data_IF_244045766776
#
_entry.id   IF_244045766776
#
_cell.length_a   1.000
_cell.length_b   1.000
_cell.length_c   1.000
_cell.angle_alpha   90.00
_cell.angle_beta   90.00
_cell.angle_gamma   90.00
#
_symmetry.space_group_name_H-M   'P 1'
#
loop_
_entity.id
_entity.type
_entity.pdbx_description
1 polymer ?
#
# COMPACT_ATOMS: atom_id res chain seq x y z
N UNK A 1 -13.18 56.22 -13.36
CA UNK A 1 -13.32 57.88 -12.89
C UNK A 1 -14.39 57.71 -11.59
N UNK A 2 -15.08 56.73 -11.52
CA UNK A 2 -15.99 56.93 -9.93
C UNK A 2 -15.64 56.06 -9.02
N UNK A 3 -14.40 56.30 -8.54
CA UNK A 3 -14.14 55.23 -7.29
C UNK A 3 -15.02 55.92 -6.16
N UNK A 4 -14.86 54.90 -5.23
CA UNK A 4 -15.99 55.28 -3.99
C UNK A 4 -15.86 54.82 -2.66
N UNK A 5 -15.19 55.53 -1.90
CA UNK A 5 -14.50 55.60 -0.50
C UNK A 5 -15.70 55.58 0.29
N UNK A 6 -16.75 54.76 1.08
CA UNK A 6 -17.67 55.07 1.71
C UNK A 6 -17.29 54.42 3.52
N UNK A 7 -16.31 53.39 3.61
CA UNK A 7 -16.21 53.02 4.91
C UNK A 7 -15.28 53.93 5.83
N UNK A 8 -15.29 53.62 6.94
CA UNK A 8 -14.04 54.35 7.72
C UNK A 8 -12.86 54.54 7.11
N UNK A 9 -12.07 55.16 7.27
CA UNK A 9 -10.43 54.63 6.80
C UNK A 9 -10.58 53.81 5.80
N UNK A 10 -11.65 53.71 4.85
CA UNK A 10 -11.39 52.89 3.87
C UNK A 10 -10.63 54.07 2.69
N UNK A 11 -10.07 53.27 1.31
CA UNK A 11 -9.20 53.83 0.60
C UNK A 11 -9.83 53.17 -0.81
N UNK A 12 -10.66 53.66 -2.15
CA UNK A 12 -10.94 53.48 -3.10
C UNK A 12 -9.82 54.36 -4.32
N UNK A 13 -9.11 53.65 -4.84
CA UNK A 13 -8.42 54.06 -5.91
C UNK A 13 -8.40 53.27 -7.51
N UNK A 14 -8.47 54.09 -8.44
CA UNK A 14 -8.85 53.50 -9.69
C UNK A 14 -10.24 53.87 -10.56
N UNK A 15 -10.56 53.14 -11.67
CA UNK A 15 -12.10 53.20 -12.74
C UNK A 15 -12.50 52.23 -12.17
N UNK A 16 -14.18 53.02 -11.23
CA UNK A 16 -14.82 52.07 -10.87
C UNK A 16 -14.25 51.24 -9.59
N UNK A 17 -13.40 51.68 -8.56
CA UNK A 17 -13.19 50.79 -7.28
C UNK A 17 -14.23 51.22 -6.49
N UNK A 18 -14.65 50.63 -5.69
CA UNK A 18 -15.75 50.50 -4.60
C UNK A 18 -14.75 50.31 -3.27
N UNK A 19 -14.81 50.73 -1.91
CA UNK A 19 -14.80 50.06 -0.35
C UNK A 19 -15.66 50.70 -0.04
N UNK A 20 -16.30 50.16 0.94
CA UNK A 20 -17.64 50.25 1.14
C UNK A 20 -17.33 49.50 3.02
N UNK A 21 -16.21 48.52 3.38
CA UNK A 21 -15.74 48.05 4.76
C UNK A 21 -15.11 49.02 5.14
N UNK A 22 -15.22 49.16 6.75
CA UNK A 22 -14.56 49.87 7.77
C UNK A 22 -12.51 48.89 7.32
N UNK A 23 -11.71 50.63 7.24
CA UNK A 23 -10.63 50.17 7.11
C UNK A 23 -10.10 49.13 5.64
N UNK A 24 -11.29 48.60 4.89
CA UNK A 24 -11.16 48.41 3.40
C UNK A 24 -10.29 48.84 2.88
N UNK A 25 -10.07 48.42 1.47
CA UNK A 25 -8.78 48.64 0.34
C UNK A 25 -9.50 48.47 -0.64
N UNK A 26 -9.63 49.22 -1.78
CA UNK A 26 -9.80 48.97 -3.59
C UNK A 26 -9.01 49.79 -4.37
N UNK A 27 -7.90 49.24 -5.02
CA UNK A 27 -7.03 49.65 -5.70
C UNK A 27 -6.85 48.90 -7.29
N UNK A 28 -7.80 49.87 -8.54
CA UNK A 28 -7.43 48.88 -9.49
C UNK A 28 -8.88 49.44 -10.23
N UNK A 29 -9.00 48.71 -11.49
CA UNK A 29 -9.87 48.80 -12.53
C UNK A 29 -11.30 47.76 -12.43
N UNK A 30 -12.67 48.19 -11.48
CA UNK A 30 -13.55 47.26 -11.25
C UNK A 30 -13.40 46.66 -10.27
N UNK A 31 -12.79 46.62 -8.75
CA UNK A 31 -12.53 46.02 -7.87
C UNK A 31 -13.30 46.82 -6.93
N UNK A 32 -13.98 46.18 -5.73
CA UNK A 32 -14.98 46.01 -5.05
C UNK A 32 -14.48 44.91 -4.05
N UNK A 33 -14.50 45.96 -2.50
CA UNK A 33 -14.14 45.52 -1.26
C UNK A 33 -15.14 45.93 -0.59
N UNK A 34 -16.19 45.23 -0.11
CA UNK A 34 -17.25 45.20 0.84
C UNK A 34 -17.55 45.13 2.10
N UNK A 35 -16.56 44.38 2.57
CA UNK A 35 -16.60 44.00 4.09
C UNK A 35 -15.41 44.62 4.79
N UNK A 36 -15.44 44.59 6.50
CA UNK A 36 -14.48 45.05 6.95
C UNK A 36 -13.17 44.79 6.84
N UNK A 37 -11.86 45.63 6.83
CA UNK A 37 -10.76 44.82 6.76
C UNK A 37 -10.28 44.13 5.07
N UNK A 38 -11.40 44.55 4.37
CA UNK A 38 -10.99 44.01 2.52
C UNK A 38 -10.05 44.45 1.96
N UNK A 39 -8.93 43.97 1.17
CA UNK A 39 -8.45 44.16 0.45
C UNK A 39 -7.86 43.52 -0.89
N UNK A 40 -8.30 44.40 -1.68
CA UNK A 40 -8.62 44.00 -3.33
C UNK A 40 -7.30 44.93 -3.70
N UNK A 41 -6.78 44.01 -4.82
CA UNK A 41 -5.83 44.58 -5.79
C UNK A 41 -5.74 44.08 -7.22
N UNK A 42 -5.86 45.25 -8.25
CA UNK A 42 -6.02 44.62 -9.60
C UNK A 42 -7.05 44.92 -10.61
N UNK A 43 -8.10 44.09 -11.39
CA UNK A 43 -9.15 44.07 -12.10
C UNK A 43 -10.17 43.21 -12.23
N UNK A 44 -10.83 44.16 -12.00
CA UNK A 44 -12.36 43.02 -12.05
C UNK A 44 -12.65 41.88 -10.38
N UNK A 45 -12.17 42.53 -9.58
CA UNK A 45 -11.91 41.65 -8.42
C UNK A 45 -13.04 41.96 -7.72
N UNK A 46 -14.15 41.35 -7.05
CA UNK A 46 -15.07 41.02 -6.13
C UNK A 46 -15.17 40.40 -4.84
N UNK A 47 -14.60 41.52 -3.48
CA UNK A 47 -14.49 41.00 -2.23
C UNK A 47 -15.45 40.74 -1.55
N UNK A 48 -16.08 40.02 -1.15
CA UNK A 48 -17.27 40.27 -0.14
C UNK A 48 -16.98 39.54 1.24
N UNK A 49 -16.16 39.24 1.63
CA UNK A 49 -15.32 38.52 2.82
C UNK A 49 -14.53 39.42 3.63
N UNK A 50 -15.28 39.21 5.08
CA UNK A 50 -14.13 39.90 6.04
C UNK A 50 -13.20 39.41 6.04
N UNK A 51 -11.83 40.63 6.43
CA UNK A 51 -10.67 40.92 6.24
C UNK A 51 -10.12 39.74 5.17
N UNK A 52 -10.26 39.68 4.32
CA UNK A 52 -10.01 38.55 2.71
C UNK A 52 -8.95 39.58 2.17
N UNK A 53 -8.14 38.98 1.50
CA UNK A 53 -7.31 39.50 0.60
C UNK A 53 -7.35 38.61 -0.82
N UNK A 54 -7.77 39.94 -1.41
CA UNK A 54 -7.25 39.51 -3.40
C UNK A 54 -6.79 40.56 -4.52
N UNK A 55 -5.74 39.83 -4.94
CA UNK A 55 -4.84 40.09 -5.52
C UNK A 55 -4.98 39.53 -7.29
N UNK A 56 -5.19 40.28 -8.30
CA UNK A 56 -5.08 39.80 -9.25
C UNK A 56 -6.11 39.83 -10.49
N UNK A 57 -6.57 39.45 -11.21
CA UNK A 57 -7.49 40.00 -11.92
C UNK A 57 -8.69 38.35 -12.18
N UNK A 58 -10.27 38.96 -11.91
CA UNK A 58 -11.63 38.19 -11.66
C UNK A 58 -11.31 37.55 -10.54
N UNK A 59 -10.49 38.15 -9.46
CA UNK A 59 -10.93 37.42 -8.49
C UNK A 59 -12.14 37.22 -7.62
N UNK A 60 -12.77 36.52 -7.40
CA UNK A 60 -14.34 36.21 -6.57
C UNK A 60 -13.55 35.90 -5.07
N UNK A 61 -13.82 36.30 -4.02
CA UNK A 61 -13.96 36.06 -2.38
C UNK A 61 -15.61 36.42 -1.93
N UNK A 62 -16.06 35.30 -1.78
CA UNK A 62 -17.38 35.61 -1.25
C UNK A 62 -17.83 35.19 -0.24
N UNK A 63 -17.65 36.04 0.61
CA UNK A 63 -18.57 35.57 2.21
C UNK A 63 -17.09 35.05 2.81
N UNK A 64 -17.24 34.40 3.97
CA UNK A 64 -16.49 34.28 4.87
C UNK A 64 -15.49 35.07 5.51
N UNK A 65 -14.16 34.21 6.34
CA UNK A 65 -13.18 35.46 6.78
C UNK A 65 -11.86 34.70 6.45
N UNK A 66 -10.67 35.91 6.71
CA UNK A 66 -9.48 35.35 6.53
C UNK A 66 -9.44 34.70 5.03
N UNK A 67 -10.04 35.08 3.78
CA UNK A 67 -9.69 34.72 2.90
C UNK A 67 -8.92 35.04 1.84
N UNK A 68 -7.64 34.34 1.31
CA UNK A 68 -6.28 34.91 0.75
C UNK A 68 -6.43 34.61 -0.54
N UNK A 69 -6.46 35.07 -1.91
CA UNK A 69 -6.74 34.67 -3.03
C UNK A 69 -5.09 35.68 -3.84
N UNK A 70 -4.80 34.63 -4.28
CA UNK A 70 -3.85 35.64 -5.61
C UNK A 70 -3.52 35.29 -6.82
N UNK A 71 -4.11 35.45 -8.21
CA UNK A 71 -4.24 35.02 -9.19
C UNK A 71 -4.95 35.73 -10.41
N UNK A 72 -5.51 34.52 -11.21
CA UNK A 72 -6.45 35.11 -12.47
C UNK A 72 -7.34 34.24 -12.15
N UNK A 73 -8.78 34.43 -12.53
CA UNK A 73 -10.13 33.93 -12.49
C UNK A 73 -9.84 32.75 -11.48
N UNK A 74 -10.05 33.21 -10.06
CA UNK A 74 -10.23 32.72 -8.72
C UNK A 74 -11.66 32.64 -8.30
N UNK A 75 -12.45 32.11 -7.38
CA UNK A 75 -13.51 31.73 -6.80
C UNK A 75 -13.51 31.18 -5.46
N UNK A 76 -13.28 31.78 -4.97
CA UNK A 76 -13.64 31.04 -3.35
C UNK A 76 -14.70 31.90 -2.72
N UNK A 77 -15.32 30.31 -2.42
CA UNK A 77 -17.16 30.70 -2.31
C UNK A 77 -17.70 29.74 -1.13
N UNK A 78 -17.90 30.48 0.23
CA UNK A 78 -18.92 29.80 1.13
C UNK A 78 -17.86 29.05 1.70
N UNK A 79 -16.67 30.04 2.34
CA UNK A 79 -15.87 29.25 3.37
C UNK A 79 -14.86 30.52 3.43
N UNK A 80 -13.81 29.93 5.18
CA UNK A 80 -12.71 30.81 5.30
C UNK A 80 -11.58 30.22 5.47
N UNK A 81 -10.95 31.02 6.07
CA UNK A 81 -9.08 30.78 5.91
C UNK A 81 -8.72 29.75 4.89
N UNK A 82 -9.27 30.03 3.54
CA UNK A 82 -8.60 29.79 2.16
C UNK A 82 -7.67 30.30 1.89
N UNK A 83 -6.52 30.08 1.70
CA UNK A 83 -5.56 30.55 0.38
C UNK A 83 -5.39 29.34 -0.58
N UNK A 84 -5.44 30.33 -1.63
CA UNK A 84 -5.23 30.11 -3.05
C UNK A 84 -4.29 31.28 -3.58
N UNK A 85 -3.73 30.52 -4.54
CA UNK A 85 -2.57 31.01 -5.55
C UNK A 85 -2.43 30.50 -6.92
N UNK A 86 -3.14 31.60 -8.11
CA UNK A 86 -2.75 30.24 -9.70
C UNK A 86 -3.97 30.90 -10.47
N UNK A 87 -4.52 29.93 -11.19
CA UNK A 87 -5.15 30.32 -12.00
C UNK A 87 -6.58 29.72 -12.27
N UNK A 88 -7.86 30.13 -12.53
CA UNK A 88 -9.00 29.20 -12.64
C UNK A 88 -9.06 28.39 -11.87
N UNK A 89 -9.04 28.35 -10.76
CA UNK A 89 -9.06 27.63 -9.08
C UNK A 89 -10.72 27.67 -8.33
N UNK A 90 -11.38 27.24 -8.11
CA UNK A 90 -12.56 27.48 -7.47
C UNK A 90 -12.49 26.78 -6.62
N UNK A 91 -12.85 27.23 -5.43
CA UNK A 91 -12.38 26.91 -3.85
C UNK A 91 -13.73 26.86 -2.90
N UNK A 92 -14.80 25.66 -2.48
CA UNK A 92 -15.99 25.56 -1.79
C UNK A 92 -15.76 25.07 -0.78
N UNK A 93 -15.41 25.54 0.96
CA UNK A 93 -15.53 25.20 2.14
C UNK A 93 -14.12 25.62 3.09
N UNK A 94 -13.35 25.38 3.78
CA UNK A 94 -12.80 26.33 5.15
C UNK A 94 -11.23 25.63 4.96
N UNK A 95 -10.27 26.35 5.81
CA UNK A 95 -8.88 26.00 5.93
C UNK A 95 -8.23 25.08 4.42
N UNK A 96 -8.90 25.41 3.64
CA UNK A 96 -7.47 25.10 2.13
C UNK A 96 -6.75 25.71 1.62
N UNK A 97 -5.69 25.32 1.46
CA UNK A 97 -4.61 25.52 0.94
C UNK A 97 -4.02 25.19 -0.84
N UNK A 98 -4.41 26.44 -1.60
CA UNK A 98 -4.52 25.64 -2.84
C UNK A 98 -3.38 26.96 -3.91
N UNK A 99 -2.65 26.03 -4.30
CA UNK A 99 -1.45 26.35 -5.62
C UNK A 99 -1.74 25.27 -6.83
N UNK A 100 -1.92 26.39 -8.04
CA UNK A 100 -1.20 25.92 -8.93
C UNK A 100 -2.59 26.16 -10.35
N UNK A 101 -3.11 25.48 -11.49
CA UNK A 101 -3.75 25.66 -11.95
C UNK A 101 -4.14 24.43 -13.31
N UNK A 102 -5.62 24.16 -13.68
CA UNK A 102 -6.40 24.98 -12.94
C UNK A 102 -7.06 23.81 -11.68
N UNK A 103 -8.15 23.89 -11.30
CA UNK A 103 -8.22 22.64 -10.40
C UNK A 103 -9.69 23.18 -9.63
N UNK A 104 -10.85 22.55 -9.17
CA UNK A 104 -12.33 22.36 -8.35
C UNK A 104 -11.44 21.86 -6.86
N UNK A 105 -11.70 22.31 -5.99
CA UNK A 105 -11.86 21.90 -4.67
C UNK A 105 -12.73 21.87 -3.88
N UNK A 106 -13.33 20.97 -3.31
CA UNK A 106 -14.66 21.03 -2.51
C UNK A 106 -14.52 20.43 -0.91
N UNK A 107 -14.39 21.34 -0.26
CA UNK A 107 -14.49 20.28 1.35
C UNK A 107 -13.47 21.12 1.90
N UNK A 108 -12.77 20.68 2.97
CA UNK A 108 -12.16 21.78 4.40
C UNK A 108 -10.82 20.54 4.51
N UNK A 109 -9.84 21.76 4.77
CA UNK A 109 -8.36 21.29 5.38
C UNK A 109 -7.82 20.33 3.85
N UNK A 110 -7.96 20.68 2.85
CA UNK A 110 -7.28 20.33 1.81
C UNK A 110 -6.07 21.28 1.63
N UNK A 111 -4.58 20.58 1.35
CA UNK A 111 -3.14 20.81 0.67
C UNK A 111 -3.35 20.46 -0.68
N UNK A 112 -3.17 21.03 -1.65
CA UNK A 112 -2.69 20.78 -2.98
C UNK A 112 -1.94 21.68 -3.50
N UNK A 113 -0.30 20.88 -3.83
CA UNK A 113 -0.35 21.83 -5.43
C UNK A 113 -0.97 21.08 -7.07
N UNK A 114 -1.53 21.63 -7.47
CA UNK A 114 -1.84 21.41 -8.93
C UNK A 114 -1.64 21.92 -9.90
N UNK A 115 -1.05 21.11 -11.19
CA UNK A 115 -1.00 21.45 -12.55
C UNK A 115 -1.79 20.78 -13.15
N UNK A 116 -3.10 20.91 -13.69
CA UNK A 116 -3.89 20.54 -15.03
C UNK A 116 -5.56 20.30 -14.50
N UNK A 117 -6.78 19.81 -15.16
CA UNK A 117 -8.30 19.87 -14.62
C UNK A 117 -8.36 18.99 -14.47
N UNK A 118 -8.49 19.35 -12.74
CA UNK A 118 -8.91 18.12 -11.81
C UNK A 118 -9.64 18.15 -10.89
N UNK A 119 -10.53 17.71 -10.17
CA UNK A 119 -11.16 17.75 -8.58
C UNK A 119 -10.56 17.14 -7.82
N UNK A 120 -10.73 17.74 -6.76
CA UNK A 120 -10.66 16.89 -5.20
C UNK A 120 -11.71 17.63 -4.52
N UNK A 121 -12.57 16.48 -3.70
CA UNK A 121 -13.85 16.49 -3.05
C UNK A 121 -13.70 15.55 -1.89
N UNK A 122 -13.73 16.48 -0.77
CA UNK A 122 -13.55 15.80 0.45
C UNK A 122 -13.03 16.71 1.16
N UNK A 123 -12.33 15.84 2.55
CA UNK A 123 -11.56 16.63 3.79
C UNK A 123 -10.10 16.24 3.72
N UNK A 124 -9.74 16.77 4.40
CA UNK A 124 -8.07 16.59 4.91
C UNK A 124 -7.22 15.85 3.96
N UNK A 125 -7.63 16.09 2.66
CA UNK A 125 -6.47 15.46 1.38
C UNK A 125 -5.39 16.24 1.20
N UNK A 126 -4.29 15.58 0.56
CA UNK A 126 -2.82 16.57 0.68
C UNK A 126 -2.01 15.55 -1.43
N UNK A 127 -1.68 16.75 -1.48
CA UNK A 127 -0.98 16.11 -2.44
C UNK A 127 -0.15 17.35 -3.14
N UNK A 128 0.44 16.36 -4.24
CA UNK A 128 1.09 17.33 -5.39
C UNK A 128 0.63 16.52 -6.53
N UNK A 129 -0.30 17.22 -7.77
CA UNK A 129 -0.92 16.38 -8.81
C UNK A 129 -0.55 17.00 -9.94
N UNK A 130 -0.15 16.65 -10.91
CA UNK A 130 -0.53 17.63 -12.47
C UNK A 130 -1.77 16.33 -13.63
N UNK A 131 -1.64 16.53 -14.24
CA UNK A 131 -2.78 16.13 -15.56
C UNK A 131 -4.42 16.85 -15.44
N UNK A 132 -5.05 15.32 -14.96
CA UNK A 132 -6.45 15.40 -14.81
C UNK A 132 -6.55 14.57 -13.25
N UNK A 133 -5.94 15.10 -12.27
CA UNK A 133 -6.52 13.96 -10.98
C UNK A 133 -8.03 14.18 -10.70
N UNK A 134 -8.54 13.59 -10.22
CA UNK A 134 -9.75 12.77 -9.44
C UNK A 134 -9.80 12.31 -7.70
N UNK A 135 -9.62 13.06 -6.82
CA UNK A 135 -9.74 12.69 -5.86
C UNK A 135 -10.87 12.84 -4.82
N UNK A 136 -11.46 11.88 -4.78
CA UNK A 136 -12.68 11.90 -3.88
C UNK A 136 -12.84 10.88 -2.80
N UNK A 137 -13.23 11.45 -1.56
CA UNK A 137 -13.14 11.22 -0.04
C UNK A 137 -12.58 11.67 0.68
N UNK A 138 -11.64 11.63 2.27
CA UNK A 138 -11.12 12.22 3.33
C UNK A 138 -9.69 11.08 3.19
N UNK A 139 -9.42 11.76 3.72
CA UNK A 139 -7.14 11.72 4.48
C UNK A 139 -6.66 11.20 3.35
N UNK A 140 -7.02 11.27 2.06
CA UNK A 140 -6.20 10.85 1.04
C UNK A 140 -5.13 11.47 1.36
N UNK A 141 -3.49 10.95 -0.02
CA UNK A 141 -2.69 11.57 -0.39
C UNK A 141 -2.47 11.05 -1.46
N UNK A 142 -2.20 11.93 -2.76
CA UNK A 142 -2.10 11.98 -4.18
C UNK A 142 -0.84 12.67 -4.66
N UNK A 143 0.13 11.78 -5.06
CA UNK A 143 1.12 12.61 -5.17
C UNK A 143 1.52 11.57 -7.07
N UNK A 144 1.78 12.48 -8.09
CA UNK A 144 1.84 12.56 -9.25
C UNK A 144 1.08 12.76 -10.31
N UNK A 145 0.69 12.11 -11.52
CA UNK A 145 0.25 12.48 -12.85
C UNK A 145 -1.01 11.50 -12.70
N UNK A 146 -2.22 12.33 -13.41
CA UNK A 146 -3.50 11.53 -13.38
C UNK A 146 -4.08 10.58 -12.20
N UNK A 147 -3.79 11.38 -11.34
CA UNK A 147 -3.88 10.25 -9.84
C UNK A 147 -5.42 10.19 -9.78
N UNK A 148 -5.91 9.39 -9.20
CA UNK A 148 -7.42 8.71 -9.37
C UNK A 148 -7.62 7.97 -7.64
N UNK A 149 -8.70 8.77 -6.93
CA UNK A 149 -8.38 7.99 -5.62
C UNK A 149 -10.18 7.92 -5.68
N UNK A 150 -11.18 7.14 -5.61
CA UNK A 150 -12.21 7.34 -4.86
C UNK A 150 -12.43 6.49 -3.50
N UNK A 151 -11.81 6.51 -2.68
CA UNK A 151 -11.75 6.04 -1.46
C UNK A 151 -11.58 7.40 -0.06
N UNK A 152 -11.36 6.84 1.11
CA UNK A 152 -11.02 7.15 2.00
C UNK A 152 -9.65 6.91 2.47
N UNK A 153 -8.97 7.70 3.39
CA UNK A 153 -7.47 7.18 3.95
C UNK A 153 -6.29 6.44 2.53
N UNK A 154 -6.98 6.82 1.38
CA UNK A 154 -5.81 6.54 0.69
C UNK A 154 -4.56 6.95 0.22
N UNK A 155 -3.78 6.16 -0.38
CA UNK A 155 -2.50 6.62 -0.76
C UNK A 155 -1.76 6.29 -2.32
N UNK A 156 -2.24 7.25 -3.45
CA UNK A 156 -2.20 6.95 -4.60
C UNK A 156 -0.37 7.85 -4.75
N UNK A 157 0.46 7.09 -5.43
CA UNK A 157 1.90 7.18 -5.80
C UNK A 157 2.31 7.24 -7.09
N UNK A 158 2.70 8.21 -8.15
CA UNK A 158 2.80 7.80 -9.74
C UNK A 158 1.74 8.20 -10.79
N UNK A 159 1.96 7.68 -11.80
CA UNK A 159 1.53 7.86 -13.07
C UNK A 159 0.14 7.17 -13.14
N UNK A 160 -0.62 7.75 -13.12
CA UNK A 160 -1.79 6.27 -12.84
C UNK A 160 -1.93 6.09 -12.48
N UNK A 161 -1.88 6.07 -10.85
CA UNK A 161 -2.08 5.50 -9.85
C UNK A 161 -3.38 5.56 -9.00
N UNK A 162 -3.82 4.48 -8.60
CA UNK A 162 -5.75 3.99 -8.31
C UNK A 162 -5.76 3.75 -7.52
N UNK A 163 -6.49 4.36 -6.62
CA UNK A 163 -7.07 3.76 -5.39
C UNK A 163 -8.69 4.06 -5.51
N UNK A 164 -9.15 2.19 -5.52
CA UNK A 164 -10.77 2.56 -5.70
C UNK A 164 -11.71 1.76 -4.17
N UNK A 165 -10.95 1.95 -2.76
CA UNK A 165 -11.61 1.39 -1.86
C UNK A 165 -10.42 1.96 -0.77
N UNK A 166 -11.36 2.13 0.23
CA UNK A 166 -11.17 2.50 1.59
C UNK A 166 -9.48 1.93 2.65
N UNK A 167 -8.55 2.70 2.91
CA UNK A 167 -7.36 2.68 3.51
C UNK A 167 -6.46 1.42 2.28
N UNK A 168 -6.42 1.97 1.01
CA UNK A 168 -6.36 1.39 -0.36
C UNK A 168 -4.45 2.34 -0.60
N UNK A 169 -3.67 1.29 -0.90
CA UNK A 169 -2.49 1.83 -1.07
C UNK A 169 -2.02 1.22 -2.38
N UNK A 170 -1.71 2.64 -3.48
CA UNK A 170 -1.26 2.24 -4.98
C UNK A 170 0.50 3.31 -5.06
N UNK A 171 1.36 2.52 -5.26
CA UNK A 171 2.31 2.92 -5.17
C UNK A 171 2.98 2.83 -6.79
N UNK A 172 3.40 3.21 -7.52
CA UNK A 172 3.92 2.87 -8.85
C UNK A 172 2.91 3.59 -9.96
N UNK A 173 3.90 3.15 -11.18
CA UNK A 173 3.04 3.80 -12.64
C UNK A 173 2.55 2.99 -13.18
N UNK A 174 1.21 3.18 -13.02
CA UNK A 174 -0.23 2.53 -13.73
C UNK A 174 -0.48 1.60 -12.20
N UNK A 175 -0.47 1.71 -10.80
CA UNK A 175 -0.63 0.67 -9.56
C UNK A 175 -1.70 0.98 -9.53
N UNK A 176 -3.02 -0.07 -9.01
CA UNK A 176 -3.84 -0.19 -8.94
C UNK A 176 -4.72 -0.93 -7.38
N UNK A 177 -4.93 0.00 -6.74
CA UNK A 177 -5.36 -0.90 -5.34
C UNK A 177 -6.63 -0.91 -5.26
N UNK A 178 -7.17 -1.83 -5.57
CA UNK A 178 -8.79 -2.50 -6.06
C UNK A 178 -9.68 -2.42 -4.98
N UNK A 179 -8.95 -3.08 -4.23
CA UNK A 179 -9.81 -3.65 -3.00
C UNK A 179 -9.20 -2.76 -1.26
N UNK A 180 -10.51 -2.83 -0.14
CA UNK A 180 -9.68 -2.43 0.52
C UNK A 180 -9.05 -3.13 1.92
N UNK A 181 -8.33 -1.56 2.06
CA UNK A 181 -6.96 -2.19 2.60
C UNK A 181 -6.15 -3.14 2.25
N UNK A 182 -5.89 -2.91 0.76
CA UNK A 182 -4.89 -3.62 -0.23
C UNK A 182 -3.95 -2.56 -0.36
N UNK A 183 -2.62 -3.10 -0.61
CA UNK A 183 -1.20 -2.69 -0.99
C UNK A 183 -1.38 -2.74 -2.42
N UNK A 184 -1.22 -2.16 -3.67
CA UNK A 184 -0.31 -2.39 -4.96
C UNK A 184 1.02 -1.94 -5.13
N UNK A 185 2.34 -2.51 -5.10
CA UNK A 185 3.45 -2.04 -5.07
C UNK A 185 4.17 -2.27 -6.11
N UNK A 186 4.85 -1.69 -6.42
CA UNK A 186 5.54 -1.13 -8.30
C UNK A 186 4.83 -1.01 -9.30
N UNK A 187 5.21 -0.96 -10.20
CA UNK A 187 4.63 -0.62 -11.57
C UNK A 187 3.71 -1.64 -12.18
N UNK A 188 2.59 -0.93 -12.85
CA UNK A 188 1.69 -2.09 -12.99
C UNK A 188 0.92 -3.28 -12.14
N UNK A 189 1.18 -3.16 -10.55
CA UNK A 189 0.63 -4.12 -9.57
C UNK A 189 -0.27 -3.54 -9.57
N UNK A 190 -1.21 -4.83 -9.01
CA UNK A 190 -2.92 -4.67 -9.14
C UNK A 190 -2.88 -5.95 -7.68
N UNK A 191 -3.47 -5.17 -6.88
CA UNK A 191 -3.97 -5.67 -5.65
C UNK A 191 -5.62 -5.69 -5.70
N UNK A 192 -6.30 -7.21 -6.03
CA UNK A 192 -7.37 -7.38 -5.95
C UNK A 192 -8.15 -8.39 -5.26
N UNK A 193 -7.80 -8.56 -4.53
CA UNK A 193 -8.27 -8.91 -2.87
C UNK A 193 -8.32 -7.99 -1.57
N UNK A 194 -9.28 -8.05 -0.67
CA UNK A 194 -8.37 -7.17 0.65
C UNK A 194 -7.57 -7.55 1.61
N UNK A 195 -7.29 -6.90 1.93
CA UNK A 195 -5.95 -7.04 3.22
C UNK A 195 -4.52 -8.00 2.85
N UNK A 196 -4.63 -7.89 1.12
CA UNK A 196 -2.94 -8.53 0.62
C UNK A 196 -2.43 -7.10 0.06
N UNK A 197 -0.87 -7.72 -0.12
CA UNK A 197 0.42 -6.78 -0.98
C UNK A 197 0.62 -7.69 -2.21
N UNK A 198 -0.02 -6.94 -2.79
CA UNK A 198 0.49 -7.35 -4.89
C UNK A 198 1.58 -6.18 -5.16
N UNK A 199 3.03 -7.34 -5.37
CA UNK A 199 3.93 -7.18 -6.02
C UNK A 199 3.73 -6.99 -7.29
N UNK A 200 3.36 -7.19 -7.94
CA UNK A 200 2.74 -7.72 -9.46
C UNK A 200 1.28 -7.79 -10.09
N UNK A 201 1.39 -8.46 -10.72
CA UNK A 201 -0.05 -8.64 -11.30
C UNK A 201 -0.02 -10.49 -11.93
N UNK A 202 -1.56 -10.70 -12.22
CA UNK A 202 -1.30 -12.45 -13.16
C UNK A 202 -0.88 -12.11 -14.07
N UNK A 203 0.27 -12.99 -14.10
CA UNK A 203 1.03 -13.17 -15.87
C UNK A 203 2.32 -12.20 -15.76
N UNK A 204 2.83 -11.27 -14.62
CA UNK A 204 3.67 -10.17 -14.24
C UNK A 204 4.25 -10.43 -12.86
N UNK A 205 4.57 -11.42 -12.23
CA UNK A 205 5.17 -11.51 -11.21
C UNK A 205 6.58 -10.79 -10.99
N UNK A 206 6.54 -10.63 -9.56
CA UNK A 206 8.32 -10.15 -9.11
C UNK A 206 8.50 -11.46 -8.43
N UNK A 207 10.05 -11.44 -8.15
CA UNK A 207 10.53 -11.87 -6.99
C UNK A 207 10.56 -11.19 -5.75
N UNK A 208 10.23 -11.15 -4.74
CA UNK A 208 11.25 -10.33 -3.82
C UNK A 208 12.43 -11.13 -3.01
N UNK A 209 12.96 -10.15 -3.22
CA UNK A 209 14.96 -10.42 -2.67
C UNK A 209 14.89 -9.73 -1.15
N UNK A 210 16.23 -10.28 -0.79
CA UNK A 210 16.76 -10.06 0.41
C UNK A 210 15.77 -10.01 1.58
N UNK A 211 14.71 -11.05 1.63
CA UNK A 211 13.81 -11.51 2.58
C UNK A 211 15.13 -12.68 3.83
N UNK A 212 15.11 -11.67 4.93
CA UNK A 212 15.87 -12.70 5.82
C UNK A 212 15.16 -14.19 6.04
N UNK A 213 15.56 -15.24 6.92
CA UNK A 213 14.91 -16.37 6.99
C UNK A 213 13.99 -15.81 8.50
N UNK A 214 12.74 -16.50 7.61
CA UNK A 214 11.75 -16.69 8.46
C UNK A 214 11.95 -16.73 10.40
N UNK A 215 11.21 -16.57 11.35
CA UNK A 215 11.63 -16.99 12.97
C UNK A 215 9.91 -17.17 13.15
N UNK A 216 9.05 -16.43 12.87
CA UNK A 216 7.60 -16.58 13.21
C UNK A 216 6.54 -17.17 12.51
N UNK A 217 5.85 -17.94 13.07
CA UNK A 217 4.92 -18.58 11.92
C UNK A 217 4.30 -17.74 10.66
N UNK A 218 3.78 -16.74 11.00
CA UNK A 218 3.66 -15.59 9.98
C UNK A 218 4.33 -15.13 9.16
N UNK A 219 5.81 -15.59 9.07
CA UNK A 219 7.11 -14.32 8.77
C UNK A 219 7.07 -15.49 7.00
N UNK A 220 7.67 -14.60 6.10
CA UNK A 220 8.18 -14.94 4.80
C UNK A 220 8.78 -16.16 5.07
N UNK A 221 8.90 -16.97 4.04
CA UNK A 221 10.17 -18.50 4.13
C UNK A 221 10.80 -18.00 3.04
N UNK A 222 12.16 -17.85 3.18
CA UNK A 222 12.89 -18.02 1.81
C UNK A 222 13.47 -19.08 1.17
N UNK A 223 14.10 -19.04 0.30
CA UNK A 223 14.76 -20.25 -0.55
C UNK A 223 16.26 -21.11 0.55
N UNK A 224 16.37 -20.36 1.69
CA UNK A 224 17.45 -20.92 1.81
C UNK A 224 16.44 -22.24 3.11
N UNK A 225 15.59 -21.35 3.68
CA UNK A 225 14.84 -22.29 4.56
C UNK A 225 14.25 -23.62 3.69
N UNK A 226 13.28 -23.13 2.55
CA UNK A 226 13.06 -24.28 1.71
C UNK A 226 13.75 -25.39 1.21
N UNK A 227 15.49 -24.79 0.92
CA UNK A 227 16.31 -25.69 0.64
C UNK A 227 17.06 -26.85 1.95
N UNK A 228 16.99 -26.37 2.64
CA UNK A 228 17.16 -26.76 4.12
C UNK A 228 16.44 -27.73 4.37
N UNK A 229 14.84 -27.52 4.41
CA UNK A 229 13.91 -28.76 4.09
C UNK A 229 13.35 -29.65 3.34
N UNK A 230 14.11 -30.11 1.87
CA UNK A 230 14.32 -30.24 0.96
C UNK A 230 15.34 -31.53 1.06
N UNK A 231 16.45 -30.79 1.78
CA UNK A 231 17.76 -31.31 2.14
C UNK A 231 17.30 -32.96 2.99
N UNK A 232 16.47 -32.53 4.43
CA UNK A 232 16.30 -33.11 5.22
C UNK A 232 14.94 -34.32 5.06
N UNK A 233 14.24 -34.02 3.89
CA UNK A 233 13.37 -34.75 3.37
C UNK A 233 14.30 -35.60 2.64
N UNK A 234 15.28 -35.27 1.82
CA UNK A 234 16.01 -36.42 0.98
C UNK A 234 17.02 -36.79 2.06
N UNK A 235 17.32 -37.09 2.88
CA UNK A 235 18.24 -37.78 4.33
C UNK A 235 16.95 -38.92 4.59
N UNK A 236 16.45 -38.53 4.97
CA UNK A 236 15.05 -39.47 5.50
C UNK A 236 14.80 -40.37 4.62
N UNK A 237 14.81 -39.73 3.34
CA UNK A 237 14.50 -41.10 2.20
C UNK A 237 15.52 -42.14 2.01
N UNK A 238 16.66 -41.18 2.17
CA UNK A 238 17.71 -42.15 2.08
C UNK A 238 18.04 -43.28 3.40
N UNK A 239 17.67 -42.92 4.26
CA UNK A 239 17.83 -43.59 5.59
C UNK A 239 16.74 -44.41 5.67
N UNK A 240 15.37 -44.10 5.26
CA UNK A 240 14.44 -45.20 5.19
C UNK A 240 14.91 -46.12 4.04
N UNK A 241 15.36 -45.88 3.25
CA UNK A 241 15.32 -47.14 2.03
C UNK A 241 17.15 -47.95 2.35
N UNK A 242 17.62 -47.25 3.35
CA UNK A 242 19.05 -48.27 3.90
C UNK A 242 18.41 -49.04 5.00
N UNK A 243 17.48 -48.40 5.76
CA UNK A 243 16.89 -49.20 7.08
C UNK A 243 16.07 -50.62 6.10
N UNK A 244 15.45 -49.98 5.41
CA UNK A 244 14.35 -51.25 4.90
C UNK A 244 14.85 -52.34 4.85
N UNK A 245 16.51 -52.73 4.12
CA UNK A 245 17.11 -54.16 4.26
C UNK A 245 17.23 -55.01 4.65
N UNK A 246 16.14 -55.21 5.51
CA UNK A 246 15.67 -56.52 6.62
C UNK A 246 15.65 -57.74 5.94
N UNK A 247 16.99 -58.76 5.92
CA UNK A 247 16.41 -59.75 5.71
C UNK A 247 16.31 -60.89 6.68
N UNK A 248 14.89 -61.95 5.91
CA UNK A 248 14.67 -62.87 7.35
C UNK A 248 15.81 -63.71 7.44
N UNK A 249 15.58 -64.66 8.85
CA UNK A 249 16.24 -65.64 8.86
C UNK A 249 16.19 -67.21 8.46
N UNK A 250 16.72 -68.24 7.78
CA UNK A 250 16.76 -69.02 6.67
C UNK A 250 15.71 -70.14 7.61
N UNK A 251 15.72 -70.49 9.19
CA UNK A 251 15.01 -70.93 9.89
C UNK A 251 15.28 -70.48 11.01
N UNK A 252 13.21 -71.12 11.61
CA UNK A 252 13.47 -70.92 13.25
C UNK A 252 14.90 -71.13 14.11
N UNK A 253 14.59 -70.09 14.91
CA UNK A 253 16.18 -70.14 16.01
C UNK A 253 17.27 -69.23 15.26
N UNK A 254 17.52 -68.97 14.29
CA UNK A 254 18.03 -68.03 13.65
C UNK A 254 18.21 -66.75 13.84
N UNK A 255 18.87 -66.15 13.75
CA UNK A 255 19.14 -64.53 13.58
C UNK A 255 20.17 -64.31 12.39
N UNK A 256 19.23 -63.56 12.09
CA UNK A 256 20.35 -62.84 10.77
C UNK A 256 20.60 -61.20 10.99
N UNK A 257 21.98 -61.20 10.55
CA UNK A 257 22.20 -59.45 10.32
C UNK A 257 22.58 -59.03 9.02
N UNK A 258 21.87 -57.86 8.84
CA UNK A 258 21.90 -57.68 7.18
C UNK A 258 22.38 -56.14 7.34
N UNK A 259 23.22 -55.16 6.14
CA UNK A 259 23.43 -53.95 6.27
C UNK A 259 22.78 -53.62 4.83
N UNK A 260 22.61 -52.47 5.28
CA UNK A 260 22.03 -51.86 3.89
C UNK A 260 22.69 -50.24 3.37
N UNK A 261 22.28 -50.08 2.38
CA UNK A 261 22.64 -48.56 1.43
C UNK A 261 21.65 -47.87 0.81
N UNK A 262 21.62 -47.08 1.45
CA UNK A 262 20.47 -46.28 0.64
C UNK A 262 21.03 -44.76 0.02
N UNK A 263 20.61 -44.63 -1.07
CA UNK A 263 21.19 -43.30 -1.71
C UNK A 263 19.63 -42.68 -2.30
N UNK A 264 19.39 -41.22 -2.56
CA UNK A 264 18.18 -40.53 -2.83
C UNK A 264 18.53 -39.17 -3.12
N UNK A 265 19.02 -39.08 -4.24
CA UNK A 265 19.15 -37.48 -4.87
C UNK A 265 20.65 -36.95 -4.40
N UNK A 266 21.54 -37.67 -4.46
CA UNK A 266 23.04 -37.03 -3.50
C UNK A 266 22.69 -37.23 -1.93
N UNK A 267 22.31 -37.71 -1.32
CA UNK A 267 21.95 -37.90 0.01
C UNK A 267 22.45 -39.29 0.41
N UNK A 268 23.08 -39.58 1.27
CA UNK A 268 23.03 -41.15 1.59
C UNK A 268 22.91 -41.57 2.87
N UNK A 269 23.03 -42.83 3.25
CA UNK A 269 22.57 -43.49 4.60
C UNK A 269 22.85 -44.60 4.74
N UNK A 270 23.44 -45.86 5.63
CA UNK A 270 24.00 -46.64 6.18
C UNK A 270 22.93 -47.16 7.11
N UNK A 271 22.67 -48.25 6.51
CA UNK A 271 21.36 -49.47 7.52
C UNK A 271 21.71 -50.49 8.11
N UNK A 272 22.01 -50.91 9.56
CA UNK A 272 21.95 -52.20 9.90
C UNK A 272 20.73 -52.44 10.14
N UNK A 273 20.35 -53.88 10.67
CA UNK A 273 19.11 -54.85 10.74
C UNK A 273 19.96 -56.03 11.55
N UNK A 274 18.79 -56.29 12.62
CA UNK A 274 18.79 -57.62 13.21
C UNK A 274 17.53 -58.03 12.83
N UNK A 275 17.60 -59.45 12.45
CA UNK A 275 16.27 -59.61 12.79
C UNK A 275 16.53 -61.65 13.01
N UNK A 276 15.59 -61.81 14.02
CA UNK A 276 15.28 -63.45 14.68
C UNK A 276 14.17 -63.69 14.56
N UNK A 277 13.78 -65.07 14.09
CA UNK A 277 13.25 -65.99 14.15
C UNK A 277 12.74 -66.78 15.07
N UNK A 278 11.71 -66.75 15.83
CA UNK A 278 11.65 -67.54 17.40
C UNK A 278 11.27 -68.95 16.90
N UNK A 279 11.46 -69.77 17.43
CA UNK A 279 11.76 -70.86 17.45
C UNK A 279 10.39 -71.36 18.35
N UNK A 280 9.09 -71.52 17.78
CA UNK A 280 7.82 -72.37 18.48
C UNK A 280 7.80 -73.66 18.84
N UNK A 281 6.60 -74.04 19.50
CA UNK A 281 6.60 -75.20 19.98
C UNK A 281 5.45 -75.98 18.66
N UNK A 282 4.95 -75.05 18.14
CA UNK A 282 3.67 -75.17 16.94
C UNK A 282 4.19 -74.87 15.99
N UNK A 283 3.96 -76.24 14.60
CA UNK A 283 4.14 -76.43 13.39
C UNK A 283 3.69 -75.40 12.63
N UNK A 284 2.52 -74.50 12.73
CA UNK A 284 1.79 -73.39 12.00
C UNK A 284 2.09 -72.31 12.30
N UNK A 285 2.64 -72.00 13.62
CA UNK A 285 2.62 -70.25 14.12
C UNK A 285 4.79 -69.84 14.17
N UNK A 286 4.65 -68.28 13.72
CA UNK A 286 5.79 -67.88 13.03
C UNK A 286 6.46 -67.02 13.67
N UNK A 287 6.86 -66.17 14.57
CA UNK A 287 7.07 -65.17 14.74
C UNK A 287 8.29 -64.48 14.37
N UNK A 288 8.48 -63.29 14.16
CA UNK A 288 9.60 -62.86 13.55
C UNK A 288 9.79 -61.39 14.11
N UNK A 289 10.64 -61.06 15.10
CA UNK A 289 11.14 -59.82 15.41
C UNK A 289 12.67 -59.15 14.52
N UNK A 290 12.24 -58.02 14.61
CA UNK A 290 13.52 -57.25 13.38
C UNK A 290 13.68 -55.23 14.05
N UNK A 291 14.99 -55.48 14.16
CA UNK A 291 15.62 -54.11 14.60
C UNK A 291 16.10 -53.72 13.66
N UNK A 292 16.11 -52.35 13.34
CA UNK A 292 17.19 -51.56 12.40
C UNK A 292 17.51 -50.30 13.27
N UNK A 293 18.44 -49.82 12.83
CA UNK A 293 19.25 -48.30 12.82
C UNK A 293 19.29 -48.19 11.02
N UNK A 294 19.33 -46.61 11.10
CA UNK A 294 20.30 -46.00 9.54
C UNK A 294 20.74 -44.92 10.22
N UNK A 295 22.15 -44.56 9.69
CA UNK A 295 22.60 -43.63 10.20
C UNK A 295 22.37 -42.60 8.46
N UNK A 296 22.45 -41.37 8.89
CA UNK A 296 22.90 -40.52 7.41
C UNK A 296 23.86 -39.76 7.46
N UNK A 297 24.45 -38.91 7.21
CA UNK A 297 25.71 -38.20 6.84
C UNK A 297 25.76 -37.26 8.31
N UNK A 298 24.07 -36.93 8.49
CA UNK A 298 24.16 -36.08 10.08
C UNK A 298 24.01 -36.88 11.46
N UNK A 299 24.56 -36.29 12.20
CA UNK A 299 24.26 -37.02 13.47
C UNK A 299 22.64 -37.09 13.72
N UNK A 300 22.04 -35.92 13.40
CA UNK A 300 20.86 -36.30 13.56
C UNK A 300 19.64 -36.50 12.66
N UNK A 301 20.24 -37.17 11.49
CA UNK A 301 19.56 -38.20 10.34
C UNK A 301 19.67 -39.12 10.60
N UNK A 302 19.83 -39.79 12.13
CA UNK A 302 19.61 -41.53 12.33
C UNK A 302 18.11 -41.70 12.18
N UNK A 303 17.69 -42.84 11.51
CA UNK A 303 16.69 -43.55 11.84
C UNK A 303 16.53 -45.00 12.68
N UNK A 304 15.57 -44.92 13.48
CA UNK A 304 14.93 -46.51 14.01
C UNK A 304 13.69 -47.31 13.79
N UNK A 305 14.14 -48.42 13.45
CA UNK A 305 12.56 -49.18 13.45
C UNK A 305 12.78 -50.58 13.72
N UNK A 306 11.35 -51.06 14.42
CA UNK A 306 11.53 -52.02 14.96
C UNK A 306 9.94 -52.61 14.47
N UNK A 307 9.85 -54.26 14.21
CA UNK A 307 8.50 -54.45 13.93
C UNK A 307 8.37 -55.88 14.09
N UNK A 308 7.24 -56.60 14.04
CA UNK A 308 7.01 -57.87 14.79
C UNK A 308 6.07 -58.48 13.62
N UNK A 309 6.79 -59.36 13.16
CA UNK A 309 5.88 -60.32 11.98
C UNK A 309 5.01 -61.84 12.44
N UNK A 310 3.95 -62.12 12.31
CA UNK A 310 3.20 -63.01 12.78
C UNK A 310 2.46 -64.21 11.91
N UNK A 311 2.80 -64.90 11.76
CA UNK A 311 2.22 -66.29 10.42
C UNK A 311 1.66 -67.28 11.32
N UNK A 312 0.11 -67.22 10.85
CA UNK A 312 -0.38 -68.75 11.40
C UNK A 312 -0.36 -70.14 10.41
#
# INVERSE_FOLDING_TARGET
RNSEAVGVNSLALGDSAVALGVNSVALGAGVTAVEDYSVTFGVNNDVTGENALAMGSKVRVEGGVENSALGTNLDISGGSHNTVMGNNITVRGNNNSIFGDPVIVTGQYNVFGVSGDGYITGNNNVGQVTGNPEIVGNHNVGLGENIKIDASSAVAVGHNAQVSQDSGVAIGHNAQAQRANSVALGAGSIATEDYTVSIGQRGFTRRLTNVSSGIDLSDAVNVYQMNAVRQEARRGIAAAAAAANAMMPSAPGKTTVSAGYGNFKSESAVGFNISHWLRMNSENARVLFSAGAALGERSDDSLFRASVGVEF
#
